data_IF_748678244047
#
_entry.id   IF_748678244047
#
_cell.length_a   1.000
_cell.length_b   1.000
_cell.length_c   1.000
_cell.angle_alpha   90.00
_cell.angle_beta   90.00
_cell.angle_gamma   90.00
#
_symmetry.space_group_name_H-M   'P 1'
#
loop_
_entity.id
_entity.type
_entity.pdbx_description
1 polymer ?
#
# COMPACT_ATOMS: atom_id res chain seq x y z
N UNK A 1 -33.32 -40.25 -30.31
CA UNK A 1 -33.31 -41.47 -28.97
C UNK A 1 -32.60 -42.38 -29.74
N UNK A 2 -31.28 -43.00 -29.12
CA UNK A 2 -31.34 -43.31 -27.42
C UNK A 2 -30.19 -42.47 -26.95
N UNK A 3 -31.05 -42.48 -25.37
CA UNK A 3 -30.11 -42.05 -23.83
C UNK A 3 -29.24 -43.06 -23.59
N UNK A 4 -28.08 -42.51 -23.28
CA UNK A 4 -27.26 -43.48 -22.07
C UNK A 4 -26.58 -42.88 -21.20
N UNK A 5 -27.28 -42.98 -19.95
CA UNK A 5 -27.19 -42.64 -18.15
C UNK A 5 -26.11 -43.75 -18.19
N UNK A 6 -25.48 -43.29 -16.50
CA UNK A 6 -24.18 -43.93 -15.85
C UNK A 6 -22.88 -43.17 -15.89
N UNK A 7 -23.71 -42.40 -14.43
CA UNK A 7 -22.67 -42.37 -13.48
C UNK A 7 -21.98 -43.87 -12.47
N UNK A 8 -21.07 -43.85 -11.38
CA UNK A 8 -20.31 -42.63 -10.50
C UNK A 8 -18.81 -42.61 -10.57
N UNK A 9 -18.27 -41.60 -9.95
CA UNK A 9 -17.75 -42.06 -8.28
C UNK A 9 -17.00 -40.89 -7.72
N UNK A 10 -16.93 -40.46 -6.81
CA UNK A 10 -16.12 -40.23 -5.63
C UNK A 10 -15.03 -39.31 -5.69
N UNK A 11 -15.34 -38.34 -4.74
CA UNK A 11 -14.22 -37.42 -3.94
C UNK A 11 -12.64 -37.52 -4.05
N UNK A 12 -12.27 -36.51 -3.55
CA UNK A 12 -11.52 -36.56 -2.29
C UNK A 12 -11.87 -35.10 -1.33
N UNK A 13 -11.85 -35.87 -0.17
CA UNK A 13 -12.21 -34.89 0.99
C UNK A 13 -10.82 -33.60 1.29
N UNK A 14 -11.05 -32.53 1.37
CA UNK A 14 -10.03 -31.75 1.75
C UNK A 14 -10.66 -32.19 3.33
N UNK A 15 -9.52 -31.50 3.93
CA UNK A 15 -8.94 -32.02 5.13
C UNK A 15 -9.50 -31.03 6.91
N UNK A 16 -9.76 -31.17 8.04
CA UNK A 16 -10.18 -30.08 8.76
C UNK A 16 -8.86 -29.29 9.67
N UNK A 17 -9.66 -28.56 10.21
CA UNK A 17 -9.01 -26.64 10.18
C UNK A 17 -8.33 -27.44 11.14
N UNK A 18 -6.81 -26.30 11.38
CA UNK A 18 -5.91 -26.83 12.47
C UNK A 18 -6.44 -26.09 13.60
N UNK A 19 -6.59 -26.63 14.95
CA UNK A 19 -6.46 -26.21 16.54
C UNK A 19 -6.35 -24.77 16.46
N UNK A 20 -6.61 -24.17 17.27
CA UNK A 20 -6.77 -22.71 17.74
C UNK A 20 -5.44 -23.02 18.80
N UNK A 21 -4.55 -22.11 18.78
CA UNK A 21 -3.68 -21.80 19.44
C UNK A 21 -3.81 -20.84 20.65
N UNK A 22 -4.02 -21.72 22.14
CA UNK A 22 -3.96 -21.39 23.49
C UNK A 22 -2.58 -20.04 24.07
N UNK A 23 -3.08 -18.60 24.26
CA UNK A 23 -2.43 -18.13 25.26
C UNK A 23 -2.09 -18.71 26.31
N UNK A 24 -1.28 -18.50 27.49
CA UNK A 24 -0.67 -17.56 27.81
C UNK A 24 0.92 -17.70 28.33
N UNK A 25 1.79 -16.73 27.83
CA UNK A 25 3.20 -17.02 29.23
C UNK A 25 3.51 -15.30 29.14
N UNK A 26 2.95 -14.99 30.51
CA UNK A 26 3.60 -14.28 30.97
C UNK A 26 4.87 -13.53 31.60
N UNK A 27 5.63 -12.55 30.67
CA UNK A 27 6.80 -12.59 31.25
C UNK A 27 7.24 -11.43 31.60
N UNK A 28 7.49 -11.07 32.74
CA UNK A 28 7.47 -9.82 33.56
C UNK A 28 8.98 -9.39 32.82
N UNK A 29 8.70 -8.19 31.81
CA UNK A 29 9.61 -7.95 31.72
C UNK A 29 9.98 -6.54 32.60
N UNK A 30 11.03 -6.35 33.19
CA UNK A 30 11.76 -5.41 34.17
C UNK A 30 11.86 -4.19 33.59
N UNK A 31 11.52 -3.05 34.59
CA UNK A 31 11.20 -1.78 34.50
C UNK A 31 13.22 -1.28 34.35
N UNK A 32 13.32 -1.20 33.34
CA UNK A 32 14.73 -0.40 32.74
C UNK A 32 14.21 1.41 33.82
N UNK A 33 15.24 1.84 34.68
CA UNK A 33 14.62 3.02 34.74
C UNK A 33 14.41 4.04 33.53
N UNK A 34 13.76 5.03 33.49
CA UNK A 34 13.63 6.18 32.63
C UNK A 34 14.74 7.38 32.58
N UNK A 35 15.28 7.51 31.45
CA UNK A 35 16.50 8.59 31.23
C UNK A 35 15.20 9.75 30.77
N UNK A 36 15.91 10.77 31.73
CA UNK A 36 14.91 12.56 31.71
C UNK A 36 15.03 12.41 30.47
N UNK A 37 13.79 12.91 29.51
CA UNK A 37 13.13 13.73 28.43
C UNK A 37 13.75 15.23 28.03
N UNK A 38 14.79 15.10 27.41
CA UNK A 38 15.54 16.12 26.76
C UNK A 38 14.29 16.55 25.79
N UNK A 39 13.68 17.88 26.11
CA UNK A 39 13.04 18.85 25.34
C UNK A 39 13.86 19.07 24.71
N UNK A 40 13.95 18.89 23.38
CA UNK A 40 13.81 18.97 21.80
C UNK A 40 12.87 19.69 21.63
N UNK A 41 12.88 21.19 21.27
CA UNK A 41 11.73 21.96 20.89
C UNK A 41 11.32 21.34 19.72
N UNK A 42 10.15 20.82 19.45
CA UNK A 42 9.16 20.28 18.22
C UNK A 42 8.95 22.01 18.00
N UNK A 43 9.70 22.62 16.71
CA UNK A 43 9.46 23.11 15.94
C UNK A 43 7.81 22.78 15.88
N UNK A 44 7.16 23.90 16.13
CA UNK A 44 5.36 24.09 16.22
C UNK A 44 5.07 24.20 14.73
N UNK A 45 4.84 23.19 13.99
CA UNK A 45 4.09 23.46 12.80
C UNK A 45 2.81 23.91 13.01
N UNK A 46 2.42 25.46 12.01
CA UNK A 46 1.17 26.02 12.37
C UNK A 46 0.09 25.23 12.44
N UNK A 47 -0.52 25.47 13.47
CA UNK A 47 -1.70 24.57 14.43
C UNK A 47 -2.55 24.86 13.26
N UNK A 48 -3.49 23.93 12.46
CA UNK A 48 -4.46 24.18 11.46
C UNK A 48 -5.38 25.66 11.08
N UNK A 49 -4.82 25.95 10.09
CA UNK A 49 -5.85 26.33 9.09
C UNK A 49 -6.30 25.40 8.82
N UNK A 50 -7.42 24.75 9.04
CA UNK A 50 -8.83 23.66 8.86
C UNK A 50 -8.91 23.93 7.12
N UNK A 51 -8.14 23.54 6.28
CA UNK A 51 -8.60 24.16 4.89
C UNK A 51 -9.05 23.01 4.31
N UNK A 52 -10.37 23.49 3.71
CA UNK A 52 -11.11 22.07 3.32
C UNK A 52 -10.53 21.27 2.01
N UNK A 53 -10.29 20.49 2.06
CA UNK A 53 -9.80 19.37 0.94
C UNK A 53 -10.45 19.79 -0.47
N UNK A 54 -10.28 21.07 -1.09
CA UNK A 54 -11.19 20.95 -2.59
C UNK A 54 -10.35 20.59 -3.40
N UNK A 55 -11.30 20.06 -5.05
CA UNK A 55 -10.63 19.35 -5.72
C UNK A 55 -9.36 19.74 -6.18
N UNK A 56 -8.76 21.03 -6.00
CA UNK A 56 -8.03 21.90 -6.68
C UNK A 56 -6.35 21.74 -5.94
N UNK A 57 -6.99 21.63 -4.33
CA UNK A 57 -6.09 21.34 -3.44
C UNK A 57 -5.50 19.68 -3.64
N UNK A 58 -6.24 19.12 -3.89
CA UNK A 58 -5.81 17.40 -4.09
C UNK A 58 -4.92 17.38 -5.34
N UNK A 59 -5.60 18.24 -6.46
CA UNK A 59 -5.03 17.87 -7.56
C UNK A 59 -3.27 18.33 -7.27
N UNK A 60 -3.15 19.60 -7.18
CA UNK A 60 -1.80 20.06 -6.51
C UNK A 60 -0.95 19.29 -5.77
N UNK A 61 -1.59 18.51 -4.34
CA UNK A 61 -0.48 18.01 -3.39
C UNK A 61 -0.87 16.42 -4.43
N UNK A 62 -1.38 15.59 -5.10
CA UNK A 62 -0.93 14.65 -6.08
C UNK A 62 -0.01 14.75 -7.07
N UNK A 63 -0.31 15.96 -7.73
CA UNK A 63 0.99 16.35 -8.85
C UNK A 63 1.81 16.43 -8.11
N UNK A 64 2.14 17.15 -6.90
CA UNK A 64 3.53 17.02 -6.36
C UNK A 64 4.18 16.15 -6.14
N UNK A 65 3.18 14.73 -5.20
CA UNK A 65 3.92 13.63 -4.60
C UNK A 65 4.04 12.96 -6.36
N UNK A 66 3.57 13.04 -6.99
CA UNK A 66 4.03 12.30 -8.34
C UNK A 66 5.43 12.78 -9.49
N UNK A 67 5.34 13.80 -8.63
CA UNK A 67 7.19 14.62 -9.45
C UNK A 67 8.03 14.13 -8.49
N UNK A 68 7.92 14.50 -7.07
CA UNK A 68 8.97 14.23 -6.22
C UNK A 68 9.18 12.62 -6.26
N UNK A 69 7.84 11.97 -6.53
CA UNK A 69 8.33 10.40 -6.10
C UNK A 69 9.33 10.09 -7.34
N UNK A 70 8.84 10.47 -8.89
CA UNK A 70 9.06 10.33 -9.65
C UNK A 70 10.93 10.59 -9.85
N UNK A 71 11.33 11.06 -9.30
CA UNK A 71 12.45 12.14 -8.83
C UNK A 71 13.55 10.67 -8.01
N UNK A 72 12.68 10.60 -7.01
CA UNK A 72 13.50 10.18 -5.92
C UNK A 72 12.88 8.48 -5.67
N UNK A 73 12.08 7.69 -6.14
CA UNK A 73 11.60 6.53 -6.37
C UNK A 73 13.03 5.24 -7.02
N UNK A 74 13.13 4.45 -5.46
CA UNK A 74 13.91 3.39 -6.12
C UNK A 74 13.22 2.54 -7.43
N UNK A 75 13.68 2.90 -8.52
CA UNK A 75 13.08 1.93 -9.79
C UNK A 75 12.97 0.90 -10.12
N UNK A 76 14.40 0.37 -9.03
CA UNK A 76 14.98 -0.94 -9.48
C UNK A 76 13.96 -1.72 -8.70
N UNK A 77 14.28 -1.44 -7.18
CA UNK A 77 13.24 -2.68 -6.42
C UNK A 77 11.30 -2.39 -6.71
N UNK A 78 11.05 -1.16 -7.18
CA UNK A 78 9.88 -1.36 -8.00
C UNK A 78 9.91 -2.23 -8.99
N UNK A 79 10.60 -2.28 -9.90
CA UNK A 79 10.93 -3.59 -11.38
C UNK A 79 10.66 -4.47 -10.64
N UNK A 80 11.51 -4.78 -9.85
CA UNK A 80 11.08 -6.08 -8.93
C UNK A 80 9.78 -6.48 -8.57
N UNK A 81 9.69 -5.48 -8.05
CA UNK A 81 8.11 -6.18 -6.86
C UNK A 81 7.09 -6.43 -8.30
N UNK A 82 7.29 -4.90 -9.11
CA UNK A 82 5.87 -5.07 -10.20
C UNK A 82 6.29 -6.24 -10.96
N UNK A 83 7.43 -6.85 -11.12
CA UNK A 83 7.79 -7.94 -12.24
C UNK A 83 7.65 -7.26 -13.51
N UNK A 84 8.01 -5.51 -14.18
CA UNK A 84 8.16 -4.85 -14.98
C UNK A 84 9.43 -4.39 -15.48
N UNK A 85 9.84 -4.05 -16.18
CA UNK A 85 11.18 -3.30 -16.71
C UNK A 85 11.57 -1.95 -15.61
N UNK A 86 12.26 -1.63 -15.39
CA UNK A 86 12.35 0.09 -15.11
C UNK A 86 11.98 1.31 -15.93
N UNK A 87 11.94 1.12 -17.24
CA UNK A 87 11.95 1.65 -18.30
C UNK A 87 9.78 1.57 -18.32
N UNK A 88 9.58 0.24 -18.34
CA UNK A 88 7.59 0.41 -18.04
C UNK A 88 7.66 1.09 -16.81
N UNK A 89 7.89 0.82 -15.67
CA UNK A 89 7.36 1.91 -14.47
C UNK A 89 7.80 3.01 -14.73
N UNK A 90 9.09 3.58 -15.08
CA UNK A 90 8.82 5.12 -15.87
C UNK A 90 8.34 5.55 -16.92
N UNK A 91 7.56 4.72 -17.49
CA UNK A 91 6.73 4.91 -18.37
C UNK A 91 5.02 5.27 -17.96
N UNK A 92 5.49 4.61 -17.28
CA UNK A 92 3.95 4.63 -16.27
C UNK A 92 3.71 6.08 -15.80
N UNK A 93 5.16 6.84 -15.17
CA UNK A 93 5.10 8.04 -14.33
C UNK A 93 5.22 9.38 -15.27
N UNK A 94 5.65 9.18 -16.62
CA UNK A 94 6.07 10.08 -17.50
C UNK A 94 4.75 11.42 -17.77
N UNK A 95 5.22 12.52 -17.89
CA UNK A 95 3.99 13.47 -18.07
C UNK A 95 3.41 12.90 -19.52
N UNK A 96 2.42 13.73 -19.85
CA UNK A 96 1.48 13.80 -21.15
C UNK A 96 1.49 12.55 -22.22
N UNK A 97 1.42 11.33 -21.60
CA UNK A 97 1.15 10.21 -21.94
C UNK A 97 -0.08 9.35 -20.91
N UNK A 98 -0.96 8.29 -21.67
CA UNK A 98 -2.01 8.03 -21.43
C UNK A 98 -1.30 6.85 -20.94
N UNK A 99 -1.54 7.06 -19.62
CA UNK A 99 -0.99 6.15 -18.26
C UNK A 99 -1.18 6.33 -17.05
N UNK A 100 -0.57 5.74 -16.05
CA UNK A 100 -1.12 5.63 -14.20
C UNK A 100 -1.25 6.81 -13.97
N UNK A 101 -0.46 7.96 -14.17
CA UNK A 101 -0.02 9.44 -13.66
C UNK A 101 -1.36 10.45 -14.50
N UNK A 102 -1.51 9.69 -15.99
CA UNK A 102 -2.70 10.99 -16.08
C UNK A 102 -4.11 9.91 -15.36
N UNK A 103 -4.41 9.12 -15.59
CA UNK A 103 -5.78 8.74 -15.14
C UNK A 103 -5.67 8.76 -13.04
N UNK A 104 -4.41 9.30 -12.52
CA UNK A 104 -4.76 9.42 -11.35
C UNK A 104 -5.00 10.78 -11.37
N UNK A 105 -4.40 11.53 -12.14
CA UNK A 105 -4.79 13.46 -12.70
C UNK A 105 -6.15 13.27 -12.60
N UNK A 106 -6.40 12.94 -13.73
CA UNK A 106 -8.00 12.63 -13.97
C UNK A 106 -9.21 12.59 -12.45
N UNK A 107 -8.96 11.35 -11.66
CA UNK A 107 -9.62 11.23 -10.62
C UNK A 107 -9.81 12.40 -9.70
N UNK A 108 -9.09 13.61 -10.20
CA UNK A 108 -9.00 14.29 -9.10
C UNK A 108 -9.18 15.74 -9.71
N UNK A 109 -9.96 16.07 -10.98
CA UNK A 109 -10.47 16.92 -11.68
C UNK A 109 -12.14 17.37 -11.69
#
# INVERSE_FOLDING_TARGET
MPSIKRSPSTSPSPSPPPPASTNPSTSKEQKSPKKPRTNTKTTSFPTSTSGSWTNERKTLFVNRLMETGYKNMDWKSLAEETQMTVEQCKNQMTPGRSNLRKTISEMFK
#
